data_IF_100707916588
#
_entry.id   IF_100707916588
#
_cell.length_a   1.000
_cell.length_b   1.000
_cell.length_c   1.000
_cell.angle_alpha   90.00
_cell.angle_beta   90.00
_cell.angle_gamma   90.00
#
_symmetry.space_group_name_H-M   'P 1'
#
loop_
_entity.id
_entity.type
_entity.pdbx_description
1 polymer ?
#
# COMPACT_ATOMS: atom_id res chain seq x y z
N UNK A 1 2.07 23.52 -1.30
CA UNK A 1 0.78 22.24 -0.13
C UNK A 1 1.50 20.76 -0.86
N UNK A 2 1.96 19.84 -0.01
CA UNK A 2 2.25 18.62 -0.06
C UNK A 2 1.19 18.35 -1.64
N UNK A 3 1.77 17.17 -2.56
CA UNK A 3 0.71 16.80 -3.57
C UNK A 3 -0.54 15.89 -2.85
N UNK A 4 -1.40 15.61 -3.43
CA UNK A 4 -2.41 15.03 -2.52
C UNK A 4 -2.39 12.87 -2.80
N UNK A 5 -1.23 13.24 -4.11
CA UNK A 5 -0.58 11.95 -4.10
C UNK A 5 0.05 11.73 -2.97
N UNK A 6 1.12 12.53 -2.69
CA UNK A 6 1.79 12.24 -1.59
C UNK A 6 1.58 11.66 -0.07
N UNK A 7 0.10 12.78 0.07
CA UNK A 7 -0.49 12.53 0.98
C UNK A 7 -1.49 10.85 1.42
N UNK A 8 -1.86 10.58 0.48
CA UNK A 8 -2.84 9.63 0.46
C UNK A 8 -1.63 8.07 0.38
N UNK A 9 -0.20 8.64 -0.23
CA UNK A 9 0.80 7.46 -0.04
C UNK A 9 1.19 7.17 0.85
N UNK A 10 1.49 8.42 1.73
CA UNK A 10 2.61 8.28 3.32
C UNK A 10 1.25 8.10 4.11
N UNK A 11 -0.22 7.71 4.16
CA UNK A 11 -1.40 7.39 5.36
C UNK A 11 -1.03 6.46 4.43
N UNK A 12 -1.11 5.35 3.69
CA UNK A 12 -1.33 4.05 3.11
C UNK A 12 0.03 3.11 3.56
N UNK A 13 1.08 3.94 3.48
CA UNK A 13 2.40 3.41 4.11
C UNK A 13 2.50 3.46 5.64
N UNK A 14 1.95 4.60 6.05
CA UNK A 14 1.82 4.23 7.44
C UNK A 14 0.88 3.22 8.01
N UNK A 15 -0.23 3.17 7.13
CA UNK A 15 -0.90 1.96 7.34
C UNK A 15 -0.78 0.63 7.79
N UNK A 16 0.32 0.30 6.83
CA UNK A 16 1.41 -1.08 6.30
C UNK A 16 2.03 -1.62 6.97
N UNK A 17 3.00 -0.19 7.39
CA UNK A 17 3.72 0.20 8.45
C UNK A 17 3.41 -0.71 10.21
N UNK A 18 2.36 0.21 10.12
CA UNK A 18 1.32 -0.30 11.53
C UNK A 18 0.93 -1.55 11.49
N UNK A 19 0.29 -2.17 10.47
CA UNK A 19 -0.13 -3.26 9.97
C UNK A 19 0.84 -4.64 10.26
N UNK A 20 2.69 -4.60 9.94
CA UNK A 20 3.27 -4.98 9.92
C UNK A 20 4.19 -4.92 11.62
N UNK A 21 4.06 -3.94 12.23
CA UNK A 21 4.79 -3.54 13.81
C UNK A 21 3.69 -4.49 14.73
N UNK A 22 2.34 -4.27 14.38
CA UNK A 22 1.12 -5.29 15.30
C UNK A 22 1.73 -6.81 16.02
N UNK A 23 2.01 -7.36 14.57
CA UNK A 23 2.34 -8.68 15.09
C UNK A 23 3.44 -9.06 15.69
N UNK A 24 4.39 -7.73 15.07
CA UNK A 24 6.21 -8.07 16.40
C UNK A 24 5.73 -7.71 17.39
N UNK A 25 5.15 -6.88 17.82
CA UNK A 25 4.50 -6.32 18.98
C UNK A 25 3.91 -7.00 19.80
N UNK A 26 3.07 -7.88 19.23
CA UNK A 26 1.99 -8.34 20.23
C UNK A 26 1.51 -9.45 19.54
N UNK A 27 1.91 -10.95 20.22
CA UNK A 27 1.83 -12.19 19.95
C UNK A 27 0.20 -12.14 19.82
N UNK A 28 -0.77 -11.63 20.30
CA UNK A 28 -2.54 -11.60 20.03
C UNK A 28 -2.21 -11.56 18.70
N UNK A 29 -1.71 -10.51 18.00
CA UNK A 29 -2.31 -9.76 16.62
C UNK A 29 -1.50 -10.87 15.75
N UNK A 30 -0.07 -11.71 16.24
CA UNK A 30 0.73 -12.57 15.23
C UNK A 30 -0.23 -14.21 15.73
N UNK A 31 -1.05 -14.53 16.60
CA UNK A 31 -1.55 -15.44 16.73
C UNK A 31 -3.14 -15.59 15.54
N UNK A 32 -3.79 -14.08 15.70
CA UNK A 32 -4.98 -13.98 14.61
C UNK A 32 -4.51 -14.03 12.93
N UNK A 33 -3.50 -13.54 13.08
CA UNK A 33 -2.61 -13.66 11.40
C UNK A 33 -2.06 -14.70 11.31
N UNK A 34 -1.79 -16.02 12.04
CA UNK A 34 -1.51 -17.43 12.10
C UNK A 34 -2.78 -17.91 11.49
N UNK A 35 -3.48 -17.80 12.53
CA UNK A 35 -5.10 -18.37 12.18
C UNK A 35 -5.79 -18.32 10.50
N UNK A 36 -5.80 -17.07 10.29
CA UNK A 36 -6.17 -16.08 8.99
C UNK A 36 -5.42 -16.79 7.93
N UNK A 37 -4.10 -17.13 8.29
CA UNK A 37 -2.90 -17.28 6.99
C UNK A 37 -2.98 -18.89 6.96
N UNK A 38 -3.96 -19.67 7.59
CA UNK A 38 -4.14 -20.97 8.10
C UNK A 38 -2.09 -21.81 7.93
N UNK A 39 -1.16 -21.18 8.31
CA UNK A 39 0.06 -21.12 9.04
C UNK A 39 0.41 -21.40 10.26
N UNK A 40 1.13 -22.24 10.79
CA UNK A 40 1.19 -22.72 12.01
C UNK A 40 2.79 -21.93 12.44
N UNK A 41 3.46 -21.50 11.02
CA UNK A 41 5.23 -20.77 11.09
C UNK A 41 5.00 -19.93 11.61
N UNK A 42 5.29 -19.39 12.81
CA UNK A 42 5.71 -17.72 13.31
C UNK A 42 6.66 -17.19 12.56
N UNK A 43 8.20 -17.97 11.84
CA UNK A 43 8.55 -17.35 11.26
C UNK A 43 7.95 -16.79 9.71
N UNK A 44 6.78 -17.29 9.33
CA UNK A 44 6.59 -16.92 8.32
C UNK A 44 5.49 -15.71 8.40
N UNK A 45 5.07 -15.78 9.60
CA UNK A 45 4.07 -14.23 10.16
C UNK A 45 5.53 -13.09 10.38
N UNK A 46 6.50 -13.51 11.21
CA UNK A 46 7.38 -12.62 11.42
C UNK A 46 7.89 -11.59 9.88
N UNK A 47 8.34 -12.63 8.63
CA UNK A 47 9.23 -12.06 7.45
C UNK A 47 7.62 -11.59 6.89
N UNK A 48 6.56 -11.89 7.06
CA UNK A 48 5.51 -11.30 6.27
C UNK A 48 5.51 -9.62 7.13
N UNK A 49 5.28 -9.83 8.52
CA UNK A 49 5.72 -8.38 9.31
C UNK A 49 6.52 -7.71 8.77
N UNK A 50 7.47 -8.12 8.72
CA UNK A 50 8.95 -7.23 8.37
C UNK A 50 8.46 -6.96 7.43
N UNK A 51 8.08 -7.76 6.12
CA UNK A 51 8.00 -7.31 4.64
C UNK A 51 7.16 -5.99 4.70
N UNK A 52 5.89 -5.93 5.64
CA UNK A 52 5.01 -4.66 5.10
C UNK A 52 5.68 -3.51 6.26
N UNK A 53 6.32 -3.71 7.03
CA UNK A 53 6.77 -2.59 8.04
C UNK A 53 8.21 -1.88 6.74
N UNK A 54 8.70 -3.22 6.42
CA UNK A 54 9.83 -2.35 5.42
C UNK A 54 9.52 -1.50 4.07
N UNK A 55 8.12 -2.19 3.36
CA UNK A 55 7.25 -1.62 2.51
C UNK A 55 6.48 -0.23 2.80
N UNK A 56 5.67 -0.35 3.82
CA UNK A 56 5.24 0.96 4.44
C UNK A 56 6.45 2.12 4.83
N UNK A 57 7.48 2.08 5.64
CA UNK A 57 8.47 2.63 5.38
C UNK A 57 9.26 3.32 4.53
N UNK A 58 9.42 2.63 3.22
CA UNK A 58 9.36 3.21 1.79
C UNK A 58 8.61 3.57 1.28
N UNK A 59 7.21 3.61 1.61
CA UNK A 59 6.54 4.19 0.97
C UNK A 59 5.71 5.92 1.68
N UNK A 60 6.31 5.82 2.63
CA UNK A 60 6.57 7.50 3.71
C UNK A 60 7.80 8.15 3.12
N UNK A 61 8.76 7.41 3.04
CA UNK A 61 10.25 7.90 2.04
C UNK A 61 9.94 8.59 0.74
N UNK A 62 9.09 7.65 0.18
CA UNK A 62 8.58 7.66 -1.47
C UNK A 62 7.96 9.11 -1.59
N UNK A 63 6.70 9.39 -0.48
CA UNK A 63 6.03 10.13 -0.49
C UNK A 63 6.49 11.36 -0.03
N UNK A 64 7.58 11.63 0.80
CA UNK A 64 8.54 12.42 1.01
C UNK A 64 9.62 13.30 -0.17
N UNK A 65 9.82 12.52 -0.35
CA UNK A 65 11.02 12.44 -1.83
C UNK A 65 9.83 13.38 -2.81
N UNK A 66 8.06 12.75 -3.18
CA UNK A 66 7.53 13.80 -4.30
C UNK A 66 8.16 12.26 -5.31
N UNK A 67 8.49 10.73 -5.33
CA UNK A 67 8.77 10.43 -6.52
C UNK A 67 7.15 9.76 -6.83
N UNK A 68 6.76 10.20 -8.23
CA UNK A 68 5.84 10.18 -8.32
C UNK A 68 6.27 8.58 -9.39
N UNK A 69 7.36 8.19 -9.86
CA UNK A 69 7.81 7.03 -10.44
C UNK A 69 7.68 5.52 -9.11
N UNK A 70 7.98 5.60 -7.41
CA UNK A 70 7.63 5.14 -6.81
C UNK A 70 5.93 4.76 -6.53
N UNK A 71 5.52 5.84 -6.39
CA UNK A 71 4.31 6.21 -6.28
C UNK A 71 2.96 4.94 -7.71
N UNK A 72 3.64 5.26 -8.68
CA UNK A 72 3.06 4.16 -9.71
C UNK A 72 3.54 2.70 -9.78
N UNK A 73 4.76 2.52 -9.12
CA UNK A 73 4.93 1.44 -9.24
C UNK A 73 4.67 0.45 -8.00
N UNK A 74 4.08 1.53 -7.31
CA UNK A 74 3.22 0.86 -5.97
C UNK A 74 1.41 0.34 -6.52
N UNK A 75 1.05 1.36 -7.26
CA UNK A 75 -0.04 1.00 -8.06
C UNK A 75 -0.35 -0.32 -8.43
N UNK A 76 1.14 -0.60 -9.76
CA UNK A 76 1.43 -1.81 -10.52
C UNK A 76 0.89 -2.92 -9.71
N UNK A 77 2.14 -2.51 -8.40
CA UNK A 77 2.25 -3.53 -7.47
C UNK A 77 1.14 -3.95 -6.92
N UNK A 78 0.24 -3.15 -5.96
CA UNK A 78 -1.14 -3.62 -5.32
C UNK A 78 -2.21 -3.92 -6.59
N UNK A 79 -2.33 -3.41 -7.98
CA UNK A 79 -2.52 -4.61 -9.18
C UNK A 79 -2.99 -5.94 -9.37
N UNK A 80 -1.26 -6.00 -9.26
CA UNK A 80 -1.23 -7.52 -9.14
C UNK A 80 -1.47 -7.73 -8.26
N UNK A 81 -1.30 -7.59 -6.74
CA UNK A 81 -2.19 -8.27 -5.43
C UNK A 81 -3.46 -8.42 -5.62
N UNK A 82 -3.94 -7.32 -5.96
CA UNK A 82 -5.78 -7.30 -6.44
C UNK A 82 -5.89 -8.77 -6.81
N UNK A 83 -5.32 -8.89 -8.63
CA UNK A 83 -5.64 -9.96 -9.35
C UNK A 83 -5.24 -11.37 -8.46
N UNK A 84 -4.13 -11.51 -8.11
CA UNK A 84 -3.82 -12.51 -7.02
C UNK A 84 -4.46 -12.85 -6.02
N UNK A 85 -5.17 -11.98 -5.48
CA UNK A 85 -5.92 -12.37 -4.03
C UNK A 85 -7.47 -12.66 -4.95
N UNK A 86 -7.91 -12.11 -6.00
CA UNK A 86 -8.85 -12.25 -6.69
C UNK A 86 -9.58 -13.68 -7.07
N UNK A 87 -8.29 -14.10 -7.36
CA UNK A 87 -8.30 -15.81 -8.06
C UNK A 87 -8.28 -17.02 -7.12
N UNK A 88 -7.00 -16.44 -5.95
CA UNK A 88 -7.09 -17.53 -4.93
C UNK A 88 -8.06 -17.79 -3.43
N UNK A 89 -8.77 -16.46 -3.58
CA UNK A 89 -9.16 -16.59 -2.25
C UNK A 89 -10.53 -16.51 -1.87
N UNK A 90 -10.80 -17.15 -0.56
CA UNK A 90 -11.88 -17.23 0.45
C UNK A 90 -11.84 -15.96 1.09
N UNK A 91 -11.22 -16.16 2.58
CA UNK A 91 -11.28 -14.88 3.32
C UNK A 91 -10.35 -13.36 2.75
N UNK A 92 -9.67 -14.13 1.98
CA UNK A 92 -8.75 -13.00 1.36
C UNK A 92 -8.87 -12.15 0.32
N UNK A 93 -10.28 -12.19 0.08
CA UNK A 93 -11.32 -11.22 -0.76
C UNK A 93 -11.73 -9.33 -0.22
N UNK A 94 -11.57 -9.93 0.97
CA UNK A 94 -11.40 -8.02 1.90
C UNK A 94 -10.50 -7.47 1.86
N UNK A 95 -9.70 -8.47 1.71
CA UNK A 95 -7.65 -7.83 1.08
C UNK A 95 -7.87 -7.58 0.13
N UNK A 96 -7.97 -7.90 -1.58
CA UNK A 96 -8.27 -7.75 -2.70
C UNK A 96 -9.00 -6.26 -2.39
N UNK A 97 -10.12 -6.24 -2.29
CA UNK A 97 -10.70 -5.01 -1.80
C UNK A 97 -10.43 -3.63 -1.39
N UNK A 98 -9.63 -4.15 -0.49
CA UNK A 98 -8.66 -3.29 0.48
C UNK A 98 -7.58 -2.56 -0.63
N UNK A 99 -7.05 -3.25 -0.94
CA UNK A 99 -5.78 -3.06 -1.92
C UNK A 99 -6.00 -2.64 -2.84
N UNK A 100 -7.38 -2.44 -4.19
CA UNK A 100 -8.21 -1.95 -4.90
C UNK A 100 -8.51 -1.07 -4.63
N UNK A 101 -9.34 -0.38 -3.74
CA UNK A 101 -9.80 1.14 -2.92
C UNK A 101 -8.34 1.89 -2.98
N UNK A 102 -7.10 1.60 -2.20
CA UNK A 102 -6.07 2.12 -1.61
C UNK A 102 -5.30 2.50 -3.61
N UNK A 103 -5.26 1.12 -4.15
CA UNK A 103 -4.45 1.82 -5.35
C UNK A 103 -5.18 2.32 -6.25
N UNK A 104 -6.85 2.27 -6.42
CA UNK A 104 -7.57 3.42 -6.97
C UNK A 104 -7.84 4.49 -6.47
N UNK A 105 -7.59 4.80 -4.98
CA UNK A 105 -6.83 6.23 -4.74
C UNK A 105 -5.99 6.95 -4.81
N UNK A 106 -4.78 5.97 -4.88
CA UNK A 106 -3.45 6.64 -5.47
C UNK A 106 -3.33 6.87 -7.06
N UNK A 107 -3.81 5.65 -8.19
CA UNK A 107 -4.00 6.00 -9.00
C UNK A 107 -5.00 7.52 -9.79
N UNK A 108 -5.82 7.56 -9.17
CA UNK A 108 -7.17 8.60 -9.16
C UNK A 108 -6.11 9.82 -8.50
N UNK A 109 -5.74 10.33 -7.36
CA UNK A 109 -4.87 10.99 -7.31
C UNK A 109 -4.00 11.63 -8.25
N UNK A 110 -2.61 10.84 -8.56
CA UNK A 110 -1.51 10.50 -9.64
C UNK A 110 -1.82 11.32 -10.88
N UNK A 111 -3.67 10.77 -11.50
CA UNK A 111 -3.76 11.39 -12.91
C UNK A 111 -4.45 12.60 -12.24
N UNK A 112 -5.25 13.19 -11.61
CA UNK A 112 -5.74 13.94 -11.05
C UNK A 112 -4.59 15.32 -11.47
N UNK A 113 -3.29 14.87 -10.55
CA UNK A 113 -2.10 15.67 -10.30
C UNK A 113 -1.45 16.39 -11.86
N UNK A 114 -1.68 14.99 -12.73
CA UNK A 114 -0.89 15.56 -13.90
C UNK A 114 -1.69 16.11 -14.45
N UNK A 115 -2.78 16.11 -14.83
CA UNK A 115 -3.84 16.48 -15.36
C UNK A 115 -3.88 18.29 -15.26
N UNK A 116 -3.67 18.47 -14.17
CA UNK A 116 -3.38 19.67 -13.72
C UNK A 116 -2.11 20.43 -13.52
N UNK A 117 -1.20 19.66 -13.75
CA UNK A 117 0.30 20.46 -14.73
C UNK A 117 -0.32 20.45 -15.86
N UNK A 118 -0.20 19.49 -17.04
CA UNK A 118 -1.10 19.75 -17.97
C UNK A 118 -1.55 21.21 -18.19
N UNK A 119 -2.64 21.34 -17.80
CA UNK A 119 -3.29 22.22 -17.87
C UNK A 119 -2.80 23.88 -17.49
N UNK A 120 -1.82 23.94 -16.17
CA UNK A 120 -1.17 24.79 -15.99
C UNK A 120 0.19 24.94 -17.23
N UNK A 121 0.82 24.02 -18.03
CA UNK A 121 1.56 24.47 -19.08
C UNK A 121 1.05 25.30 -19.95
N UNK A 122 -0.23 24.81 -20.12
CA UNK A 122 -1.07 25.02 -21.28
C UNK A 122 -1.73 26.85 -21.64
N UNK A 123 -1.97 27.17 -20.46
CA UNK A 123 -2.33 28.64 -19.80
C UNK A 123 -1.30 29.24 -19.93
N UNK A 124 0.42 29.19 -19.88
CA UNK A 124 1.50 29.98 -20.16
C UNK A 124 2.22 29.60 -21.19
N UNK A 125 1.59 28.92 -22.39
CA UNK A 125 2.05 29.37 -23.99
C UNK A 125 0.98 30.36 -24.13
#
# INVERSE_FOLDING_TARGET
MPPLSSIIFATQGCFNFLNGAAPLLSSTVARKNAEMLLTDSKHAIHVLALSCLSIGSLYIVAAKRGDKLAMWLSVVGRTIAVGIFWVDAGPWRKVAVFEGLCAGLLAGSLIWESRGEELKKRNQE
#
